data_IF_993870186270
#
_entry.id   IF_993870186270
#
_cell.length_a   1.000
_cell.length_b   1.000
_cell.length_c   1.000
_cell.angle_alpha   90.00
_cell.angle_beta   90.00
_cell.angle_gamma   90.00
#
_symmetry.space_group_name_H-M   'P 1'
#
loop_
_entity.id
_entity.type
_entity.pdbx_description
1 polymer ?
#
# COMPACT_ATOMS: atom_id res chain seq x y z
N UNK A 1 33.15 -7.05 13.78
CA UNK A 1 31.92 -6.43 13.39
C UNK A 1 31.28 -7.19 11.88
N UNK A 2 32.57 -8.33 11.35
CA UNK A 2 31.40 -9.04 10.08
C UNK A 2 30.84 -10.34 10.76
N UNK A 3 30.88 -10.98 11.57
CA UNK A 3 30.11 -11.88 12.51
C UNK A 3 28.72 -11.20 12.80
N UNK A 4 28.72 -9.75 13.51
CA UNK A 4 27.42 -9.16 13.63
C UNK A 4 26.55 -9.02 12.85
N UNK A 5 26.86 -8.52 11.39
CA UNK A 5 26.47 -8.06 10.00
C UNK A 5 25.53 -9.25 9.92
N UNK A 6 26.83 -10.88 9.72
CA UNK A 6 25.81 -11.70 9.03
C UNK A 6 24.88 -12.64 10.08
N UNK A 7 25.15 -12.36 11.85
CA UNK A 7 23.87 -12.22 12.56
C UNK A 7 22.50 -11.41 11.85
N UNK A 8 22.69 -10.17 11.62
CA UNK A 8 21.95 -9.86 11.46
C UNK A 8 20.93 -10.13 9.96
N UNK A 9 21.99 -10.75 9.36
CA UNK A 9 21.46 -11.06 7.63
C UNK A 9 20.62 -12.16 7.88
N UNK A 10 20.92 -13.36 8.74
CA UNK A 10 20.61 -14.63 9.19
C UNK A 10 19.22 -14.51 10.61
N UNK A 11 18.97 -13.30 11.16
CA UNK A 11 17.82 -12.84 11.93
C UNK A 11 16.10 -11.76 10.90
N UNK A 12 17.34 -11.55 9.86
CA UNK A 12 16.03 -11.19 8.80
C UNK A 12 15.44 -12.62 8.13
N UNK A 13 16.43 -13.38 7.99
CA UNK A 13 15.91 -14.64 7.00
C UNK A 13 14.84 -15.08 7.80
N UNK A 14 14.70 -14.98 9.26
CA UNK A 14 13.84 -16.32 10.43
C UNK A 14 12.55 -15.68 10.37
N UNK A 15 12.18 -14.35 9.99
CA UNK A 15 11.10 -14.00 10.40
C UNK A 15 10.05 -14.11 8.85
N UNK A 16 10.19 -14.69 7.64
CA UNK A 16 8.59 -14.55 6.71
C UNK A 16 9.16 -16.11 5.83
N UNK A 17 9.44 -17.10 6.20
CA UNK A 17 8.93 -18.18 5.57
C UNK A 17 7.55 -18.95 5.59
N UNK A 18 6.55 -18.70 5.25
CA UNK A 18 5.53 -19.92 4.60
C UNK A 18 4.69 -19.55 6.21
N UNK A 19 3.17 -19.03 5.51
CA UNK A 19 1.74 -19.72 6.19
C UNK A 19 0.88 -18.54 5.19
N UNK A 20 0.62 -20.00 4.54
CA UNK A 20 -0.53 -20.49 3.31
C UNK A 20 -0.78 -19.53 2.46
N UNK A 21 -1.33 -18.37 2.56
CA UNK A 21 -1.35 -17.32 1.33
C UNK A 21 -0.81 -15.84 1.77
N UNK A 22 -0.07 -15.31 1.63
CA UNK A 22 0.64 -14.17 0.96
C UNK A 22 1.07 -13.17 2.49
N UNK A 23 2.12 -12.36 2.05
CA UNK A 23 2.75 -11.81 3.48
C UNK A 23 2.15 -11.26 4.31
N UNK A 24 2.53 -10.81 5.94
CA UNK A 24 1.83 -10.22 6.83
C UNK A 24 1.51 -8.83 5.88
N UNK A 25 1.48 -8.11 5.25
CA UNK A 25 1.30 -7.17 3.83
C UNK A 25 -0.06 -7.73 3.78
N UNK A 26 -1.00 -8.69 3.72
CA UNK A 26 -2.28 -8.61 3.20
C UNK A 26 -3.55 -9.26 4.04
N UNK A 27 -2.74 -9.13 5.54
CA UNK A 27 -3.68 -9.35 6.22
C UNK A 27 -4.94 -8.57 5.98
N UNK A 28 -5.03 -7.47 6.02
CA UNK A 28 -6.50 -6.48 5.88
C UNK A 28 -7.00 -6.82 4.84
N UNK A 29 -6.17 -7.46 3.63
CA UNK A 29 -7.35 -7.95 2.63
C UNK A 29 -8.07 -9.33 2.74
N UNK A 30 -7.27 -10.09 3.11
CA UNK A 30 -8.20 -11.41 3.64
C UNK A 30 -9.30 -10.95 4.85
N UNK A 31 -8.92 -10.27 6.20
CA UNK A 31 -10.02 -10.61 6.97
C UNK A 31 -10.75 -9.70 6.53
N UNK A 32 -10.85 -8.62 5.67
CA UNK A 32 -11.55 -7.70 4.83
C UNK A 32 -12.49 -8.60 3.41
N UNK A 33 -11.97 -9.54 2.74
CA UNK A 33 -12.98 -10.33 2.35
C UNK A 33 -13.63 -11.12 2.48
N UNK A 34 -12.68 -12.00 3.57
CA UNK A 34 -13.40 -13.14 4.79
C UNK A 34 -14.80 -12.54 5.55
N UNK A 35 -14.45 -11.33 6.21
CA UNK A 35 -15.77 -10.97 6.88
C UNK A 35 -16.91 -10.97 5.74
N UNK A 36 -16.35 -9.94 4.83
CA UNK A 36 -17.79 -9.26 3.80
C UNK A 36 -18.15 -10.49 3.20
N UNK A 37 -17.74 -11.51 2.90
CA UNK A 37 -18.08 -13.04 2.25
C UNK A 37 -18.93 -13.70 2.95
N UNK A 38 -18.21 -14.14 4.33
CA UNK A 38 -19.27 -14.33 5.12
C UNK A 38 -20.67 -13.84 5.74
N UNK A 39 -20.66 -12.77 5.98
CA UNK A 39 -21.52 -11.89 6.27
C UNK A 39 -22.90 -12.08 5.25
N UNK A 40 -22.61 -11.39 4.15
CA UNK A 40 -22.96 -11.56 2.75
C UNK A 40 -23.83 -12.68 2.73
N UNK A 41 -23.30 -13.69 2.33
CA UNK A 41 -23.48 -15.12 2.11
C UNK A 41 -24.64 -15.42 3.32
N UNK A 42 -24.61 -15.33 4.41
CA UNK A 42 -25.20 -15.42 5.56
C UNK A 42 -26.50 -14.65 5.38
N UNK A 43 -26.24 -13.54 4.88
CA UNK A 43 -27.89 -12.70 4.68
C UNK A 43 -28.42 -13.41 3.91
N UNK A 44 -28.00 -13.46 2.51
CA UNK A 44 -28.33 -14.14 1.55
C UNK A 44 -29.45 -15.69 1.99
N UNK A 45 -28.54 -16.40 2.04
CA UNK A 45 -29.08 -17.66 2.70
C UNK A 45 -30.48 -17.76 3.57
N UNK A 46 -30.32 -17.12 4.79
CA UNK A 46 -31.07 -16.46 6.00
C UNK A 46 -32.19 -15.82 5.73
N UNK A 47 -32.41 -14.53 4.43
CA UNK A 47 -33.32 -14.27 3.66
C UNK A 47 -33.92 -14.95 2.82
N UNK A 48 -33.46 -16.34 1.86
CA UNK A 48 -33.58 -17.18 0.81
C UNK A 48 -34.60 -17.97 1.83
N UNK A 49 -34.29 -18.82 2.87
CA UNK A 49 -35.08 -19.60 4.21
C UNK A 49 -36.03 -18.97 4.73
N UNK A 50 -35.76 -17.59 4.90
CA UNK A 50 -36.79 -17.23 5.77
C UNK A 50 -38.12 -16.79 4.64
N UNK A 51 -37.80 -16.74 2.96
CA UNK A 51 -39.00 -16.79 2.29
C UNK A 51 -39.22 -17.86 1.63
N UNK A 52 -39.05 -19.08 2.55
CA UNK A 52 -39.49 -20.80 2.27
C UNK A 52 -38.81 -20.57 0.70
N UNK A 53 -38.11 -20.52 0.14
CA UNK A 53 -37.31 -20.84 -1.06
C UNK A 53 -36.73 -22.09 -0.95
N UNK A 54 -37.08 -22.70 -2.19
CA UNK A 54 -36.37 -24.09 -1.98
C UNK A 54 -34.89 -24.15 -2.76
N UNK A 55 -34.17 -25.09 -1.64
CA UNK A 55 -32.63 -25.55 -1.66
C UNK A 55 -31.99 -25.17 -2.70
N UNK A 56 -32.35 -25.57 -3.97
CA UNK A 56 -31.63 -25.23 -5.17
C UNK A 56 -31.54 -23.47 -5.58
N UNK A 57 -32.61 -23.03 -5.33
CA UNK A 57 -32.37 -21.69 -5.49
C UNK A 57 -31.49 -21.28 -4.68
N UNK A 58 -31.39 -21.49 -3.40
CA UNK A 58 -30.48 -20.98 -2.41
C UNK A 58 -29.31 -20.81 -2.68
N UNK A 59 -29.06 -21.85 -3.51
CA UNK A 59 -27.59 -22.60 -3.98
C UNK A 59 -27.09 -22.24 -5.09
N UNK A 60 -27.85 -21.59 -5.79
CA UNK A 60 -27.43 -20.33 -6.90
C UNK A 60 -27.26 -19.19 -6.58
N UNK A 61 -28.21 -19.04 -5.20
CA UNK A 61 -28.26 -17.09 -5.15
C UNK A 61 -26.98 -17.10 -4.39
N UNK A 62 -26.46 -18.06 -3.33
CA UNK A 62 -25.22 -18.05 -2.44
C UNK A 62 -24.20 -17.83 -3.51
N UNK A 63 -24.13 -19.05 -4.67
CA UNK A 63 -22.72 -19.18 -5.62
C UNK A 63 -22.73 -17.85 -6.59
N UNK A 64 -23.84 -17.36 -6.50
CA UNK A 64 -24.25 -16.10 -7.99
C UNK A 64 -23.28 -14.97 -6.87
N UNK A 65 -23.92 -14.76 -5.88
CA UNK A 65 -23.63 -13.72 -5.12
C UNK A 65 -22.17 -13.52 -4.88
N UNK A 66 -21.56 -14.76 -4.34
CA UNK A 66 -20.28 -15.04 -4.30
C UNK A 66 -19.12 -14.52 -5.05
N UNK A 67 -19.27 -15.00 -6.60
CA UNK A 67 -19.12 -15.13 -7.29
C UNK A 67 -18.78 -13.61 -8.22
N UNK A 68 -20.04 -13.09 -7.97
CA UNK A 68 -20.32 -11.92 -8.34
C UNK A 68 -19.52 -10.53 -7.44
N UNK A 69 -19.75 -10.73 -6.04
CA UNK A 69 -19.40 -10.00 -5.15
C UNK A 69 -17.69 -9.93 -4.85
N UNK A 70 -17.19 -10.97 -4.56
CA UNK A 70 -16.16 -11.38 -4.84
C UNK A 70 -15.09 -10.78 -5.54
N UNK A 71 -15.37 -10.93 -7.10
CA UNK A 71 -15.23 -10.42 -8.41
C UNK A 71 -14.96 -8.77 -8.31
N UNK A 72 -16.03 -8.14 -7.96
CA UNK A 72 -16.13 -6.61 -7.58
C UNK A 72 -15.47 -6.11 -6.70
N UNK A 73 -14.92 -7.24 -5.51
CA UNK A 73 -14.42 -6.28 -4.51
C UNK A 73 -12.81 -6.84 -5.13
N UNK A 74 -12.41 -7.61 -5.57
CA UNK A 74 -10.90 -7.90 -6.24
C UNK A 74 -10.64 -6.72 -7.36
N UNK A 75 -11.69 -6.55 -8.36
CA UNK A 75 -11.51 -5.66 -9.14
C UNK A 75 -11.25 -4.09 -8.57
N UNK A 76 -12.09 -3.58 -7.71
CA UNK A 76 -12.17 -2.53 -7.07
C UNK A 76 -10.75 -2.50 -6.44
N UNK A 77 -10.02 -3.45 -5.44
CA UNK A 77 -9.01 -3.45 -4.91
C UNK A 77 -7.70 -3.01 -5.66
N UNK A 78 -7.73 -4.14 -7.35
CA UNK A 78 -6.55 -3.86 -7.71
C UNK A 78 -6.30 -2.47 -8.13
N UNK A 79 -7.79 -1.56 -8.81
CA UNK A 79 -7.70 -0.43 -9.00
C UNK A 79 -7.36 0.34 -8.53
N UNK A 80 -7.31 0.36 -7.23
CA UNK A 80 -7.41 1.24 -5.93
C UNK A 80 -6.08 1.38 -5.69
N UNK A 81 -5.26 -0.02 -5.52
CA UNK A 81 -4.06 0.19 -5.48
C UNK A 81 -2.87 0.46 -6.75
N UNK A 82 -3.39 0.22 -7.81
CA UNK A 82 -2.99 0.60 -8.84
C UNK A 82 -2.75 2.08 -9.16
N UNK A 83 -3.70 2.67 -8.23
CA UNK A 83 -4.20 4.15 -8.64
C UNK A 83 -3.32 4.72 -7.76
N UNK A 84 -2.95 4.46 -6.68
CA UNK A 84 -2.11 4.58 -5.97
C UNK A 84 -1.00 4.75 -6.43
N UNK A 85 -0.33 3.57 -6.35
CA UNK A 85 1.26 3.31 -7.50
C UNK A 85 1.22 4.21 -8.47
N UNK A 86 0.48 4.46 -9.63
CA UNK A 86 0.55 5.45 -10.93
C UNK A 86 0.65 6.89 -10.46
N UNK A 87 -0.28 6.96 -9.31
CA UNK A 87 0.10 8.56 -8.59
C UNK A 87 1.29 8.94 -8.25
N UNK A 88 1.48 7.91 -7.31
CA UNK A 88 3.05 8.00 -6.63
C UNK A 88 4.14 7.97 -7.66
N UNK A 89 3.59 6.86 -8.55
CA UNK A 89 5.20 7.54 -10.13
C UNK A 89 4.66 8.64 -10.44
N UNK A 90 3.80 8.90 -10.51
CA UNK A 90 3.74 10.33 -11.38
C UNK A 90 4.21 11.59 -10.52
N UNK A 91 3.85 11.88 -9.45
CA UNK A 91 4.50 12.99 -8.72
C UNK A 91 5.88 12.77 -8.51
N UNK A 92 6.17 11.80 -8.16
CA UNK A 92 8.17 11.17 -8.12
C UNK A 92 8.59 12.07 -9.85
N UNK A 93 8.11 11.73 -10.57
CA UNK A 93 8.44 12.15 -12.07
C UNK A 93 8.38 13.59 -12.20
N UNK A 94 7.34 14.05 -11.07
CA UNK A 94 7.24 15.84 -11.29
C UNK A 94 8.29 16.01 -10.36
N UNK A 95 8.47 15.84 -9.67
CA UNK A 95 9.74 16.08 -8.64
C UNK A 95 10.85 15.94 -8.82
N UNK A 96 11.54 14.93 -10.09
CA UNK A 96 12.51 15.16 -10.63
C UNK A 96 12.11 16.35 -11.81
N UNK A 97 11.39 16.49 -12.48
CA UNK A 97 11.77 17.21 -13.18
C UNK A 97 11.33 19.22 -12.47
N UNK A 98 10.81 18.81 -10.92
CA UNK A 98 11.15 20.00 -10.55
C UNK A 98 12.20 20.70 -9.89
N UNK A 99 13.17 19.80 -9.79
CA UNK A 99 14.64 19.75 -9.27
C UNK A 99 15.63 20.15 -10.27
N UNK A 100 15.17 19.46 -11.50
CA UNK A 100 15.91 20.16 -12.68
C UNK A 100 15.74 21.59 -13.16
N UNK A 101 14.78 22.11 -13.20
CA UNK A 101 14.00 23.20 -13.70
C UNK A 101 14.00 23.81 -12.77
N UNK A 102 13.93 23.80 -11.47
CA UNK A 102 13.55 25.20 -10.29
C UNK A 102 14.16 24.67 -9.10
N UNK A 103 15.71 24.33 -9.39
CA UNK A 103 16.11 23.88 -8.12
C UNK A 103 16.52 24.76 -7.22
N UNK A 104 16.23 26.07 -7.57
CA UNK A 104 16.72 27.08 -6.24
C UNK A 104 15.12 27.32 -5.45
N UNK A 105 14.22 27.15 -5.94
CA UNK A 105 13.06 26.76 -5.23
C UNK A 105 12.97 25.42 -4.45
N UNK A 106 12.97 24.55 -4.90
CA UNK A 106 13.57 23.34 -4.26
C UNK A 106 13.94 23.16 -3.29
N UNK A 107 15.54 23.78 -3.21
CA UNK A 107 16.44 23.71 -2.44
C UNK A 107 15.84 24.75 -1.04
N UNK A 108 15.30 25.62 -1.25
CA UNK A 108 14.23 26.64 -0.32
C UNK A 108 13.12 25.64 0.63
N UNK A 109 12.66 24.66 -0.47
CA UNK A 109 11.42 23.94 0.29
C UNK A 109 11.75 23.04 1.05
N UNK A 110 13.23 22.23 0.91
CA UNK A 110 13.94 21.64 1.63
C UNK A 110 14.41 22.26 2.93
N UNK A 111 15.33 23.68 2.88
CA UNK A 111 15.50 24.50 4.31
C UNK A 111 14.29 25.25 5.11
N UNK A 112 13.25 25.30 4.28
CA UNK A 112 11.95 25.62 4.82
C UNK A 112 11.16 24.52 5.88
N UNK A 113 11.29 23.01 5.33
CA UNK A 113 10.96 21.85 5.73
C UNK A 113 11.60 21.63 7.37
N UNK A 114 13.02 21.86 6.85
CA UNK A 114 14.24 21.16 8.02
C UNK A 114 13.69 22.71 9.01
N UNK A 115 14.15 23.35 9.29
CA UNK A 115 13.81 24.52 9.62
C UNK A 115 12.60 24.52 10.64
N UNK A 116 11.46 23.99 9.72
CA UNK A 116 10.13 23.88 10.35
C UNK A 116 10.38 22.22 11.60
N UNK A 117 10.88 21.82 11.51
CA UNK A 117 11.88 20.78 12.18
C UNK A 117 12.61 21.14 13.48
N UNK A 118 13.16 22.36 13.87
CA UNK A 118 14.15 23.35 14.26
C UNK A 118 15.24 22.92 14.32
N UNK A 119 15.68 23.06 13.12
CA UNK A 119 17.33 23.01 12.19
C UNK A 119 17.34 24.38 12.33
N UNK A 120 18.65 25.22 12.29
CA UNK A 120 19.01 26.56 12.29
C UNK A 120 20.08 26.85 12.04
N UNK A 121 20.79 27.76 11.84
CA UNK A 121 22.28 28.38 11.64
C UNK A 121 22.77 27.59 10.80
N UNK A 122 24.55 26.79 10.91
CA UNK A 122 25.18 26.57 10.21
C UNK A 122 24.76 24.75 9.56
N UNK A 123 23.84 24.21 10.96
CA UNK A 123 23.26 22.75 10.91
C UNK A 123 22.51 22.83 9.79
N UNK A 124 21.27 23.80 9.80
CA UNK A 124 19.94 23.38 8.84
C UNK A 124 21.28 23.44 7.44
N UNK A 125 22.24 24.52 6.83
CA UNK A 125 22.47 24.52 5.81
C UNK A 125 23.75 23.60 5.36
N UNK A 126 23.75 22.66 5.98
CA UNK A 126 24.82 21.44 6.30
C UNK A 126 23.81 20.22 6.19
N UNK A 127 22.47 20.40 6.59
CA UNK A 127 21.51 19.71 6.00
C UNK A 127 21.10 19.76 4.51
N UNK A 128 20.38 20.76 4.53
CA UNK A 128 20.10 21.39 3.25
C UNK A 128 21.15 20.53 1.90
N UNK A 129 22.29 21.01 2.48
CA UNK A 129 23.79 20.99 1.42
C UNK A 129 23.89 19.18 0.98
N UNK A 130 23.66 18.37 2.37
CA UNK A 130 23.83 16.79 1.85
C UNK A 130 22.58 16.12 1.36
N UNK A 131 21.25 16.70 1.79
CA UNK A 131 19.86 16.08 1.02
C UNK A 131 20.18 16.65 -0.31
N UNK A 132 20.42 17.65 -0.83
CA UNK A 132 20.35 18.90 -1.90
C UNK A 132 21.30 17.84 -3.09
N UNK A 133 22.44 17.55 -2.39
CA UNK A 133 23.69 16.80 -2.98
C UNK A 133 23.39 15.12 -3.87
N UNK A 134 22.02 14.40 -3.21
CA UNK A 134 21.92 13.34 -4.07
C UNK A 134 20.65 13.53 -4.29
N UNK A 135 20.26 13.63 -6.05
CA UNK A 135 19.10 13.50 -6.20
C UNK A 135 18.13 12.75 -6.03
N UNK A 136 18.36 11.54 -5.56
CA UNK A 136 17.58 10.48 -5.47
C UNK A 136 16.90 10.51 -4.23
N UNK A 137 17.94 10.98 -2.99
CA UNK A 137 17.66 11.07 -1.38
C UNK A 137 16.74 12.96 -1.68
N UNK A 138 16.99 13.57 -2.25
CA UNK A 138 16.20 14.68 -2.24
C UNK A 138 14.70 14.18 -2.68
N UNK A 139 14.37 13.89 -3.62
CA UNK A 139 13.27 13.46 -4.36
C UNK A 139 12.63 12.43 -3.45
N UNK A 140 13.11 11.68 -2.76
CA UNK A 140 12.32 10.04 -1.68
C UNK A 140 12.12 11.42 -0.10
N UNK A 141 12.98 12.29 -0.02
CA UNK A 141 12.84 13.65 0.72
C UNK A 141 11.27 14.21 0.58
N UNK A 142 11.33 14.67 -0.45
CA UNK A 142 10.37 15.69 -1.10
C UNK A 142 9.22 14.91 -1.35
N UNK A 143 9.00 13.90 -1.79
CA UNK A 143 7.85 12.80 -1.81
C UNK A 143 7.07 12.75 -0.68
N UNK A 144 8.02 12.07 0.31
CA UNK A 144 7.91 12.12 2.10
C UNK A 144 7.60 13.24 2.78
N UNK A 145 8.59 14.04 2.89
CA UNK A 145 7.98 15.49 3.74
C UNK A 145 7.46 16.65 3.34
N UNK A 146 7.51 17.03 2.02
CA UNK A 146 6.25 17.89 1.46
C UNK A 146 4.86 17.25 0.98
N UNK A 147 5.05 16.08 0.01
CA UNK A 147 3.90 15.66 -0.57
C UNK A 147 3.40 14.28 0.34
N UNK A 148 3.75 14.15 1.54
CA UNK A 148 3.57 13.08 2.42
C UNK A 148 3.06 11.61 1.86
N UNK A 149 3.62 11.68 0.75
CA UNK A 149 3.53 10.39 -0.29
C UNK A 149 4.73 9.07 0.24
N UNK A 150 4.46 7.73 0.53
CA UNK A 150 5.29 6.88 0.56
C UNK A 150 4.82 5.43 -0.45
N UNK A 151 5.96 5.23 -0.68
CA UNK A 151 5.86 4.12 -1.50
C UNK A 151 5.31 3.08 -1.03
N UNK A 152 3.70 2.20 -1.33
CA UNK A 152 3.01 1.40 -1.26
C UNK A 152 4.12 -0.05 -1.08
N UNK A 153 3.94 -1.05 -0.42
CA UNK A 153 4.58 -2.37 -0.86
C UNK A 153 3.45 -3.35 -1.25
N UNK A 154 2.67 -3.39 -1.22
CA UNK A 154 1.48 -3.68 -2.29
C UNK A 154 2.06 -4.15 -3.64
N UNK A 155 1.16 -4.95 -3.90
CA UNK A 155 1.15 -4.96 -5.38
C UNK A 155 -0.21 -5.64 -6.08
N UNK A 156 -0.45 -4.46 -6.45
CA UNK A 156 -2.35 -4.84 -7.37
C UNK A 156 -2.75 -6.32 -7.73
N UNK A 157 -1.82 -7.16 -8.12
CA UNK A 157 -2.18 -8.46 -7.91
C UNK A 157 -2.77 -9.51 -7.33
N UNK A 158 -1.77 -9.73 -6.46
CA UNK A 158 -1.63 -10.35 -5.13
C UNK A 158 -3.07 -9.17 -4.41
N UNK A 159 -3.05 -8.67 -4.10
CA UNK A 159 -4.17 -7.65 -3.47
C UNK A 159 -5.38 -8.09 -3.79
N UNK A 160 -5.70 -8.05 -5.08
CA UNK A 160 -6.59 -8.68 -5.74
C UNK A 160 -6.71 -10.40 -5.54
N UNK A 161 -6.04 -10.98 -6.22
CA UNK A 161 -6.70 -12.10 -5.22
C UNK A 161 -6.50 -12.42 -4.17
N UNK A 162 -5.58 -11.92 -2.80
CA UNK A 162 -6.46 -12.63 -1.83
C UNK A 162 -8.11 -12.42 -1.09
N UNK A 163 -8.25 -10.91 -1.72
CA UNK A 163 -9.04 -10.53 -1.64
C UNK A 163 -10.63 -11.32 -2.25
N UNK A 164 -10.18 -11.52 -3.67
CA UNK A 164 -11.23 -12.11 -4.54
C UNK A 164 -11.43 -13.75 -3.44
N UNK A 165 -10.22 -14.67 -3.54
CA UNK A 165 -9.81 -15.56 -2.53
C UNK A 165 -10.75 -15.76 -0.96
N UNK A 166 -10.63 -14.79 -0.15
CA UNK A 166 -11.03 -14.85 0.74
C UNK A 166 -12.19 -15.18 0.59
N UNK A 167 -12.84 -13.92 -0.06
CA UNK A 167 -14.62 -13.86 -0.02
C UNK A 167 -15.25 -15.27 -0.39
#
# INVERSE_FOLDING_TARGET
MQKKAEKIAELNNHYGKNWFFGGKEYIGEFVYGGIDGAITTFAIVAGAEGANLGITVVLILGLTNLIADGFSMSVGNFFSVKSERDNFEKHRQIEYWEIENLKDQEIEEIREIYRSKGFTGKLLEEVVMVITSNKKVWVDTMMKEELEMVKGLKTPYKTAAVTFFSF
#
